data_IF_897063967514
#
_entry.id   IF_897063967514
#
_cell.length_a   1.000
_cell.length_b   1.000
_cell.length_c   1.000
_cell.angle_alpha   90.00
_cell.angle_beta   90.00
_cell.angle_gamma   90.00
#
_symmetry.space_group_name_H-M   'P 1'
#
loop_
_entity.id
_entity.type
_entity.pdbx_description
1 polymer ?
#
# COMPACT_ATOMS: atom_id res chain seq x y z
N UNK A 1 10.10 -16.93 -27.18
CA UNK A 1 10.35 -16.28 -25.87
C UNK A 1 10.92 -16.89 -24.25
N UNK A 2 11.70 -16.45 -23.91
CA UNK A 2 12.19 -17.42 -22.76
C UNK A 2 10.85 -17.40 -21.75
N UNK A 3 10.77 -18.58 -21.48
CA UNK A 3 9.98 -18.68 -20.22
C UNK A 3 10.22 -17.58 -18.80
N UNK A 4 9.26 -17.42 -18.32
CA UNK A 4 9.67 -16.67 -16.96
C UNK A 4 9.94 -18.02 -15.74
N UNK A 5 11.36 -17.80 -15.60
CA UNK A 5 11.73 -18.84 -13.94
C UNK A 5 12.49 -17.93 -13.19
N UNK A 6 11.60 -17.81 -11.78
CA UNK A 6 12.25 -17.66 -10.41
C UNK A 6 13.01 -17.54 -10.50
N UNK A 7 13.96 -18.46 -10.74
CA UNK A 7 15.59 -18.80 -10.58
C UNK A 7 16.06 -18.03 -11.38
N UNK A 8 15.62 -17.36 -12.23
CA UNK A 8 16.62 -15.69 -13.23
C UNK A 8 16.31 -14.62 -12.27
N UNK A 9 15.55 -14.29 -11.17
CA UNK A 9 15.05 -13.18 -10.58
C UNK A 9 16.31 -13.66 -9.60
N UNK A 10 16.68 -12.56 -9.48
CA UNK A 10 17.38 -12.00 -8.06
C UNK A 10 16.03 -11.96 -6.63
N UNK A 11 15.88 -12.58 -6.12
CA UNK A 11 14.63 -12.89 -5.47
C UNK A 11 15.39 -11.52 -4.14
N UNK A 12 14.55 -10.87 -4.12
CA UNK A 12 14.80 -9.65 -2.96
C UNK A 12 14.08 -9.93 -1.97
N UNK A 13 14.17 -8.78 -0.21
CA UNK A 13 12.37 -9.00 0.66
C UNK A 13 11.32 -8.69 -0.22
N UNK A 14 11.70 -7.17 -1.01
CA UNK A 14 10.62 -6.74 -1.66
C UNK A 14 10.69 -7.19 -3.82
N UNK A 15 9.39 -7.17 -3.60
CA UNK A 15 9.59 -7.80 -5.51
C UNK A 15 7.98 -6.70 -6.07
N UNK A 16 8.66 -5.97 -6.76
CA UNK A 16 7.35 -5.45 -7.79
C UNK A 16 6.89 -5.47 -9.30
N UNK A 17 5.65 -6.26 -8.78
CA UNK A 17 5.21 -6.59 -10.78
C UNK A 17 4.53 -5.16 -11.18
N UNK A 18 5.64 -4.28 -11.96
CA UNK A 18 4.65 -3.14 -12.50
C UNK A 18 4.74 -2.98 -14.25
N UNK A 19 3.77 -2.30 -14.95
CA UNK A 19 3.49 -2.78 -16.32
C UNK A 19 2.33 -1.88 -16.55
N UNK A 20 1.96 -1.77 -18.02
CA UNK A 20 0.46 -1.04 -18.60
C UNK A 20 -0.15 -2.34 -18.11
N UNK A 21 -1.48 -1.84 -17.86
CA UNK A 21 -2.88 -2.43 -17.47
C UNK A 21 -2.66 -4.15 -18.97
N UNK A 22 -3.08 -4.60 -18.58
CA UNK A 22 -3.73 -5.95 -18.97
C UNK A 22 -2.56 -7.06 -19.81
N UNK A 23 -0.94 -6.84 -18.88
CA UNK A 23 -0.29 -7.17 -19.35
C UNK A 23 -0.27 -8.85 -18.64
N UNK A 24 -0.78 -8.76 -17.91
CA UNK A 24 -0.45 -9.93 -16.61
C UNK A 24 0.00 -9.90 -15.39
N UNK A 25 0.08 -8.91 -15.27
CA UNK A 25 0.63 -8.68 -13.41
C UNK A 25 0.52 -9.15 -12.76
N UNK A 26 -1.01 -9.23 -12.15
CA UNK A 26 -1.41 -10.02 -11.31
C UNK A 26 -1.45 -11.81 -11.31
N UNK A 27 -1.55 -12.03 -12.52
CA UNK A 27 -1.62 -13.45 -13.00
C UNK A 27 0.06 -13.26 -12.44
N UNK A 28 0.89 -13.18 -13.06
CA UNK A 28 2.25 -13.68 -12.80
C UNK A 28 3.46 -13.30 -11.26
N UNK A 29 2.13 -12.28 -10.48
CA UNK A 29 2.64 -11.93 -8.83
C UNK A 29 2.16 -13.19 -8.04
N UNK A 30 0.68 -13.32 -8.71
CA UNK A 30 0.19 -14.37 -7.99
C UNK A 30 0.93 -16.05 -7.95
N UNK A 31 1.29 -16.46 -9.85
CA UNK A 31 2.02 -17.27 -9.73
C UNK A 31 3.15 -17.61 -9.07
N UNK A 32 3.90 -16.07 -8.73
CA UNK A 32 5.29 -16.32 -8.17
C UNK A 32 4.99 -16.52 -6.59
N UNK A 33 3.96 -15.75 -5.97
CA UNK A 33 3.86 -16.01 -4.50
C UNK A 33 2.94 -17.03 -4.06
N UNK A 34 2.94 -17.59 -4.67
CA UNK A 34 2.08 -19.95 -4.76
C UNK A 34 3.22 -19.87 -4.40
N UNK A 35 4.04 -19.88 -5.76
CA UNK A 35 5.33 -21.08 -6.08
C UNK A 35 6.22 -20.69 -4.93
N UNK A 36 6.55 -19.59 -4.38
CA UNK A 36 7.45 -19.26 -3.36
C UNK A 36 7.02 -19.91 -1.84
N UNK A 37 5.58 -19.54 -1.33
CA UNK A 37 4.84 -20.31 -0.37
C UNK A 37 4.71 -21.89 -0.30
N UNK A 38 4.66 -22.53 -1.90
CA UNK A 38 5.02 -24.13 -2.20
C UNK A 38 6.17 -24.72 -1.34
N UNK A 39 7.51 -23.33 -1.86
CA UNK A 39 8.67 -24.15 -1.53
C UNK A 39 8.90 -23.66 0.33
N UNK A 40 8.07 -23.42 1.05
CA UNK A 40 8.11 -23.11 2.32
C UNK A 40 8.60 -21.89 2.91
N UNK A 41 8.42 -20.86 2.05
CA UNK A 41 8.48 -19.16 2.24
C UNK A 41 7.15 -18.92 2.83
N UNK A 42 7.34 -17.45 3.80
CA UNK A 42 6.34 -16.82 4.36
C UNK A 42 6.27 -15.79 3.59
N UNK A 43 4.95 -15.44 2.56
CA UNK A 43 4.78 -14.89 1.72
C UNK A 43 3.75 -13.59 1.77
N UNK A 44 3.85 -12.44 1.44
CA UNK A 44 3.05 -11.21 1.78
C UNK A 44 2.40 -10.63 0.33
N UNK A 45 1.49 -11.20 -0.25
CA UNK A 45 1.10 -10.71 -1.44
C UNK A 45 -0.04 -9.27 -0.99
N UNK A 46 0.59 -8.45 -2.13
CA UNK A 46 -0.46 -6.53 -1.89
C UNK A 46 -0.40 -6.27 -3.27
N UNK A 47 -2.16 -6.20 -3.45
CA UNK A 47 -2.30 -5.64 -4.35
C UNK A 47 -2.71 -4.09 -4.05
N UNK A 48 -2.04 -2.93 -5.15
CA UNK A 48 -2.73 -1.33 -5.06
C UNK A 48 -3.55 -1.30 -6.11
N UNK A 49 -3.93 -2.29 -6.89
CA UNK A 49 -4.71 -1.96 -7.81
C UNK A 49 -6.00 -2.04 -7.18
N UNK A 50 -6.84 -0.83 -7.73
CA UNK A 50 -7.96 -0.83 -7.06
C UNK A 50 -8.98 -1.78 -8.35
N UNK A 51 -8.85 -2.31 -9.32
CA UNK A 51 -9.37 -3.14 -10.10
C UNK A 51 -8.50 -4.38 -9.88
N UNK A 52 -8.53 -4.48 -8.73
CA UNK A 52 -7.70 -6.45 -8.34
C UNK A 52 -8.91 -6.91 -8.55
N UNK A 53 -8.70 -8.36 -8.94
CA UNK A 53 -9.79 -9.18 -9.06
C UNK A 53 -8.82 -10.67 -8.50
N UNK A 54 -8.00 -10.35 -7.53
CA UNK A 54 -7.36 -11.45 -5.92
C UNK A 54 -8.45 -12.02 -5.36
N UNK A 55 -9.72 -11.92 -4.93
CA UNK A 55 -10.91 -12.31 -4.37
C UNK A 55 -11.23 -13.16 -5.62
N UNK A 56 -11.30 -13.39 -6.60
CA UNK A 56 -11.69 -14.27 -7.77
C UNK A 56 -10.42 -15.39 -7.82
N UNK A 57 -9.15 -15.19 -8.13
CA UNK A 57 -7.80 -15.48 -8.26
C UNK A 57 -8.20 -16.84 -6.90
N UNK A 58 -7.95 -16.39 -5.64
CA UNK A 58 -8.29 -16.84 -4.23
C UNK A 58 -9.36 -17.72 -3.91
N UNK A 59 -10.48 -17.47 -4.68
CA UNK A 59 -11.87 -17.63 -4.15
C UNK A 59 -12.05 -17.19 -3.04
N UNK A 60 -11.35 -16.33 -2.43
CA UNK A 60 -11.72 -16.00 -1.12
C UNK A 60 -11.88 -14.45 -0.93
N UNK A 61 -12.74 -14.26 0.10
CA UNK A 61 -12.89 -12.55 0.45
C UNK A 61 -11.48 -11.86 1.21
N UNK A 62 -11.58 -11.14 0.72
CA UNK A 62 -9.73 -10.63 1.19
C UNK A 62 -10.14 -9.14 1.70
N UNK A 63 -9.25 -8.77 2.60
CA UNK A 63 -9.35 -7.03 3.25
C UNK A 63 -7.89 -6.83 3.41
N UNK A 64 -7.87 -5.13 3.44
CA UNK A 64 -6.69 -4.56 3.70
C UNK A 64 -6.18 -4.69 4.99
N UNK A 65 -6.04 -5.39 6.22
CA UNK A 65 -5.19 -6.15 7.20
C UNK A 65 -4.26 -7.25 6.53
N UNK A 66 -5.00 -7.99 5.86
CA UNK A 66 -4.16 -9.35 5.61
C UNK A 66 -4.95 -10.76 5.53
N UNK A 67 -5.43 -11.56 4.62
CA UNK A 67 -5.88 -12.54 4.73
C UNK A 67 -5.25 -14.22 4.34
N UNK A 68 -4.82 -15.13 5.34
CA UNK A 68 -4.05 -15.77 4.92
C UNK A 68 -5.12 -16.92 4.23
N UNK A 69 -4.48 -17.15 2.93
CA UNK A 69 -5.33 -18.33 2.08
C UNK A 69 -5.19 -19.92 2.20
N UNK A 70 -6.19 -20.06 2.30
CA UNK A 70 -6.59 -21.42 3.09
C UNK A 70 -5.74 -22.74 2.15
N UNK A 71 -6.20 -22.81 1.07
CA UNK A 71 -5.13 -23.74 0.13
C UNK A 71 -4.02 -23.54 -0.60
N UNK A 72 -3.05 -22.52 0.12
CA UNK A 72 -1.70 -21.86 0.30
C UNK A 72 -0.67 -21.87 1.51
N UNK A 73 -0.59 -22.60 2.09
CA UNK A 73 0.07 -22.21 3.53
C UNK A 73 1.23 -21.46 3.12
N UNK A 74 1.78 -20.36 3.97
CA UNK A 74 2.37 -19.73 4.15
C UNK A 74 2.65 -18.21 3.84
N UNK A 75 0.74 -18.37 2.76
CA UNK A 75 0.52 -17.05 1.73
C UNK A 75 -0.47 -16.16 2.31
N UNK A 76 0.11 -14.68 2.96
CA UNK A 76 -1.17 -14.14 3.24
C UNK A 76 -1.19 -12.88 2.16
N UNK A 77 -2.71 -12.39 1.64
CA UNK A 77 -2.74 -11.51 0.73
C UNK A 77 -3.49 -10.97 1.02
N UNK A 78 -3.55 -9.09 0.60
CA UNK A 78 -3.98 -7.97 0.97
C UNK A 78 -4.33 -7.02 -0.34
N UNK A 79 -5.74 -7.07 0.21
CA UNK A 79 -6.21 -6.19 -1.12
C UNK A 79 -6.24 -4.46 -0.48
N UNK A 80 -5.54 -3.70 -0.93
CA UNK A 80 -6.03 -2.30 -0.22
C UNK A 80 -6.78 -1.47 -1.31
N UNK A 81 -7.97 -1.09 -0.40
CA UNK A 81 -8.70 -0.73 -1.10
C UNK A 81 -8.49 1.12 -0.93
N UNK A 82 -8.46 2.12 -1.70
CA UNK A 82 -7.85 3.23 -1.27
C UNK A 82 -8.60 4.27 -1.09
N UNK A 83 -10.40 3.61 -1.06
CA UNK A 83 -11.63 4.30 0.09
C UNK A 83 -11.74 3.90 1.11
N UNK A 84 -11.63 3.26 1.23
CA UNK A 84 -11.48 2.24 2.77
C UNK A 84 -10.27 2.92 3.42
N UNK A 85 -9.28 3.19 3.31
CA UNK A 85 -7.35 3.44 3.66
C UNK A 85 -8.14 5.34 3.58
N UNK A 86 -8.50 6.11 2.72
CA UNK A 86 -9.21 7.51 3.04
C UNK A 86 -10.25 7.85 3.98
N UNK A 87 -11.12 6.95 4.72
CA UNK A 87 -12.19 6.72 5.15
C UNK A 87 -11.61 6.31 6.22
N UNK A 88 -10.40 5.26 6.85
CA UNK A 88 -9.65 5.30 7.90
C UNK A 88 -8.67 6.18 8.48
N UNK A 89 -8.22 6.63 7.34
CA UNK A 89 -7.41 7.88 7.53
C UNK A 89 -8.18 9.12 8.14
N UNK A 90 -9.51 9.56 7.47
CA UNK A 90 -10.56 10.51 7.63
C UNK A 90 -10.62 10.58 9.30
N UNK A 91 -10.76 9.13 10.12
CA UNK A 91 -11.67 9.27 10.88
C UNK A 91 -10.60 9.09 12.30
N UNK A 92 -9.12 8.39 11.66
CA UNK A 92 -8.20 8.66 12.54
C UNK A 92 -7.37 10.18 12.76
N UNK A 93 -7.57 11.06 12.15
CA UNK A 93 -7.50 12.24 12.28
C UNK A 93 -8.48 13.49 12.77
N UNK A 94 -10.29 13.00 12.82
CA UNK A 94 -10.95 13.67 13.42
C UNK A 94 -11.52 13.07 14.48
N UNK A 95 -11.15 11.82 14.88
CA UNK A 95 -11.72 11.08 16.04
C UNK A 95 -11.06 11.77 17.18
N UNK A 96 -10.27 11.98 17.61
CA UNK A 96 -9.63 12.54 18.73
C UNK A 96 -10.43 14.43 18.99
N UNK A 97 -11.25 14.86 18.24
CA UNK A 97 -11.57 15.82 17.99
C UNK A 97 -12.87 15.82 18.50
N UNK A 98 -14.07 14.40 18.28
CA UNK A 98 -14.96 14.32 18.40
C UNK A 98 -15.46 14.73 19.71
N UNK A 99 -16.36 15.73 20.05
CA UNK A 99 -16.70 15.81 21.43
C UNK A 99 -16.37 16.83 21.79
N UNK A 100 -15.35 17.44 21.22
CA UNK A 100 -14.32 18.25 22.21
C UNK A 100 -14.23 19.62 21.43
N UNK A 101 -14.65 19.63 19.88
CA UNK A 101 -15.07 20.85 19.12
C UNK A 101 -16.47 21.12 18.46
N UNK A 102 -17.03 22.10 18.33
CA UNK A 102 -18.09 22.73 17.83
C UNK A 102 -18.65 21.86 16.64
N UNK A 103 -19.41 21.17 16.38
CA UNK A 103 -19.76 20.17 15.08
C UNK A 103 -19.57 21.07 13.45
N UNK A 104 -20.09 22.14 13.86
CA UNK A 104 -19.55 22.84 12.30
C UNK A 104 -17.79 23.25 12.12
N UNK A 105 -17.32 22.90 13.05
CA UNK A 105 -15.71 22.43 13.10
C UNK A 105 -15.26 21.13 12.33
N UNK A 106 -15.94 19.73 12.94
CA UNK A 106 -15.58 19.13 12.65
C UNK A 106 -16.55 18.32 11.19
N UNK A 107 -17.44 18.90 10.52
CA UNK A 107 -18.06 18.98 10.14
C UNK A 107 -17.14 19.97 8.63
N UNK A 108 -17.05 20.95 8.89
CA UNK A 108 -15.70 21.50 7.77
C UNK A 108 -14.28 20.74 7.72
N UNK A 109 -13.78 19.86 9.05
CA UNK A 109 -12.56 19.18 8.52
C UNK A 109 -12.87 17.77 7.75
N UNK A 110 -14.22 17.24 7.59
CA UNK A 110 -14.46 16.32 7.16
C UNK A 110 -14.43 16.48 5.59
N UNK A 111 -14.95 17.84 5.41
CA UNK A 111 -14.94 18.60 4.18
C UNK A 111 -13.81 18.46 3.59
N UNK A 112 -12.91 18.55 4.33
CA UNK A 112 -11.43 19.17 3.60
C UNK A 112 -10.77 17.98 3.49
N UNK A 113 -10.86 16.97 4.38
CA UNK A 113 -10.77 15.55 4.38
C UNK A 113 -11.37 14.96 3.08
N UNK A 114 -11.88 15.08 2.49
CA UNK A 114 -12.94 14.44 1.49
C UNK A 114 -12.07 14.10 -0.05
N UNK A 115 -11.28 15.09 -0.24
CA UNK A 115 -11.15 15.53 -1.56
C UNK A 115 -9.74 14.09 -1.79
N UNK A 116 -9.37 14.23 -3.22
CA UNK A 116 -9.10 12.88 -4.03
C UNK A 116 -8.02 12.95 -3.43
N UNK A 117 -6.95 13.87 -3.02
CA UNK A 117 -5.50 14.38 -2.14
C UNK A 117 -5.60 13.10 -0.93
N UNK A 118 -6.10 13.29 -0.33
CA UNK A 118 -6.67 12.73 1.12
C UNK A 118 -6.16 10.76 0.49
N UNK A 119 -7.33 10.54 -0.67
CA UNK A 119 -7.18 9.15 -0.76
C UNK A 119 -5.69 8.93 -1.16
N UNK A 120 -5.20 9.73 -1.93
CA UNK A 120 -3.80 9.31 -2.35
C UNK A 120 -2.62 9.38 -0.92
N UNK A 121 -2.87 9.80 -0.33
CA UNK A 121 -1.95 10.25 0.82
C UNK A 121 -2.28 8.65 1.91
N UNK A 122 -3.64 8.59 1.48
CA UNK A 122 -4.23 7.36 2.48
C UNK A 122 -3.39 6.13 2.06
N UNK A 123 -3.75 6.00 0.65
CA UNK A 123 -3.60 4.60 0.03
C UNK A 123 -1.93 4.97 0.34
N UNK A 124 -1.04 5.48 0.29
CA UNK A 124 0.40 5.75 0.37
C UNK A 124 0.65 5.56 2.12
N UNK A 125 -0.06 5.89 2.45
CA UNK A 125 0.10 5.55 4.03
C UNK A 125 0.18 3.95 4.52
N UNK A 126 -0.98 3.35 3.68
CA UNK A 126 -1.33 1.98 3.81
C UNK A 126 -0.40 1.21 3.24
N UNK A 127 0.15 1.62 2.00
CA UNK A 127 1.34 1.03 1.35
C UNK A 127 3.08 1.11 2.01
N UNK A 128 3.21 2.28 2.93
CA UNK A 128 4.09 2.34 3.49
C UNK A 128 4.10 1.42 4.69
N UNK A 129 3.40 1.32 5.35
CA UNK A 129 3.04 0.71 6.34
C UNK A 129 3.50 -0.55 6.05
N UNK A 130 3.47 -1.16 4.93
CA UNK A 130 3.74 -2.76 5.14
C UNK A 130 5.51 -2.76 4.81
N UNK A 131 5.69 -1.45 4.08
CA UNK A 131 7.30 -1.74 4.05
C UNK A 131 8.06 -1.07 5.15
N UNK A 132 7.94 -0.44 6.09
CA UNK A 132 8.29 0.47 7.46
C UNK A 132 8.26 -0.32 8.71
N UNK A 133 6.93 -1.28 8.79
CA UNK A 133 6.43 -1.91 9.63
C UNK A 133 7.58 -3.18 10.15
N UNK A 134 8.49 -2.98 11.28
CA UNK A 134 9.74 -3.97 11.31
C UNK A 134 8.70 -5.36 11.89
N UNK A 135 8.11 -5.56 12.34
CA UNK A 135 7.03 -6.65 12.99
C UNK A 135 6.98 -7.13 11.56
N UNK A 136 5.78 -6.93 10.89
CA UNK A 136 5.60 -7.27 9.43
C UNK A 136 6.95 -8.00 8.48
N UNK A 137 8.00 -6.93 8.40
CA UNK A 137 9.04 -7.23 7.58
C UNK A 137 9.80 -8.55 8.25
N UNK A 138 9.94 -8.78 9.66
CA UNK A 138 10.29 -10.21 10.23
C UNK A 138 9.43 -11.20 9.82
N UNK A 139 8.27 -11.01 9.84
CA UNK A 139 7.09 -12.41 9.70
C UNK A 139 6.99 -13.00 8.27
N UNK A 140 7.91 -12.13 7.51
CA UNK A 140 7.04 -12.76 5.83
C UNK A 140 8.64 -12.95 5.41
N UNK A 141 9.30 -13.77 4.64
CA UNK A 141 10.41 -13.88 3.77
C UNK A 141 10.35 -12.85 2.70
N UNK A 142 9.53 -12.82 1.77
CA UNK A 142 8.90 -11.84 0.55
C UNK A 142 8.04 -10.93 0.63
N UNK A 143 7.61 -10.04 0.34
CA UNK A 143 6.53 -8.72 0.06
C UNK A 143 6.56 -8.46 -1.15
N UNK A 144 5.14 -9.00 -1.81
CA UNK A 144 5.31 -8.82 -3.34
C UNK A 144 4.26 -8.02 -3.59
N UNK A 145 4.53 -6.81 -4.45
CA UNK A 145 3.29 -5.84 -4.81
C UNK A 145 3.21 -6.18 -6.60
N UNK A 146 1.56 -6.31 -6.10
CA UNK A 146 0.77 -6.19 -7.58
C UNK A 146 0.37 -5.05 -7.74
N UNK A 147 0.88 -4.07 -8.96
CA UNK A 147 1.33 -2.84 -8.55
C UNK A 147 0.00 -1.87 -9.71
N UNK A 148 -0.53 -0.96 -9.41
CA UNK A 148 -1.68 -0.81 -10.37
C UNK A 148 -1.50 -0.28 -11.78
N UNK A 149 -1.65 0.01 -13.11
CA UNK A 149 -0.88 0.48 -13.78
C UNK A 149 0.00 1.50 -13.80
N UNK A 150 1.24 1.38 -14.54
CA UNK A 150 2.57 2.17 -13.99
C UNK A 150 2.33 4.05 -13.71
N UNK A 151 1.23 4.21 -14.04
CA UNK A 151 1.20 6.15 -13.74
C UNK A 151 0.80 6.07 -12.47
N UNK A 152 -0.21 4.88 -11.94
CA UNK A 152 -0.28 5.62 -10.11
C UNK A 152 0.77 4.66 -9.36
N UNK A 153 1.45 4.11 -9.69
CA UNK A 153 2.21 3.50 -8.99
C UNK A 153 3.73 4.36 -8.60
N UNK A 154 3.72 5.07 -9.74
CA UNK A 154 4.83 6.23 -9.98
C UNK A 154 4.41 7.33 -9.69
N UNK A 155 3.60 7.69 -9.33
CA UNK A 155 3.00 8.84 -8.55
C UNK A 155 2.86 8.23 -6.74
N UNK A 156 2.57 7.40 -6.48
CA UNK A 156 2.62 6.87 -5.09
C UNK A 156 4.14 6.65 -4.42
N UNK A 157 5.19 6.15 -5.22
CA UNK A 157 6.74 6.43 -5.07
C UNK A 157 7.35 7.73 -5.19
N UNK A 158 6.53 8.76 -5.76
CA UNK A 158 7.17 10.02 -6.48
C UNK A 158 6.76 11.15 -4.95
N UNK A 159 5.35 10.95 -4.19
CA UNK A 159 4.31 11.56 -3.18
C UNK A 159 5.75 12.14 -2.27
N UNK A 160 6.90 11.03 -1.56
CA UNK A 160 7.83 11.66 -0.68
C UNK A 160 8.00 13.01 -1.24
N UNK A 161 8.57 12.91 -2.39
CA UNK A 161 9.69 13.79 -2.91
C UNK A 161 9.39 15.59 -3.33
N UNK A 162 7.74 15.01 -3.75
CA UNK A 162 6.47 16.15 -4.29
C UNK A 162 6.07 16.74 -3.32
N UNK A 163 6.04 15.85 -2.05
CA UNK A 163 5.34 16.43 -0.89
C UNK A 163 6.40 17.49 0.13
N UNK A 164 7.70 16.69 0.31
CA UNK A 164 8.31 17.10 1.10
C UNK A 164 8.52 18.87 0.19
N UNK A 165 8.45 19.04 -0.88
CA UNK A 165 8.58 19.92 -1.30
C UNK A 165 7.77 21.21 -1.12
N UNK A 166 6.82 20.36 -1.56
CA UNK A 166 5.33 21.62 -1.34
C UNK A 166 5.37 21.76 -0.01
N UNK A 167 5.44 21.23 1.19
CA UNK A 167 5.62 21.45 2.70
C UNK A 167 6.51 22.33 2.95
N UNK A 168 7.60 22.25 2.41
CA UNK A 168 8.56 23.21 2.68
C UNK A 168 8.16 24.45 1.98
N UNK A 169 7.25 24.76 0.55
CA UNK A 169 7.16 26.29 0.34
C UNK A 169 5.77 26.68 1.17
N UNK A 170 4.70 25.55 1.67
CA UNK A 170 3.77 25.91 2.44
C UNK A 170 3.57 26.13 3.76
N UNK A 171 3.15 27.58 3.97
CA UNK A 171 3.13 28.11 5.17
C UNK A 171 1.72 27.29 6.38
N UNK A 172 1.29 26.76 5.12
CA UNK A 172 -0.45 26.52 5.56
C UNK A 172 -0.19 24.41 5.87
N UNK A 173 0.97 24.16 5.81
CA UNK A 173 1.08 22.66 5.32
C UNK A 173 1.87 22.07 6.74
N UNK A 174 1.86 23.06 8.12
CA UNK A 174 2.47 22.61 9.10
C UNK A 174 1.40 21.45 9.88
N UNK A 175 0.55 21.71 9.88
CA UNK A 175 -0.75 20.03 10.29
C UNK A 175 -0.71 18.84 9.36
N UNK A 176 0.15 18.22 8.60
CA UNK A 176 0.57 17.42 7.79
C UNK A 176 2.27 17.43 7.97
N UNK A 177 2.90 18.06 8.67
CA UNK A 177 4.26 18.04 8.74
C UNK A 177 4.47 16.63 10.27
N UNK A 178 3.74 16.91 10.65
CA UNK A 178 3.93 15.72 12.27
C UNK A 178 3.63 14.05 12.00
N UNK A 179 2.78 13.80 10.53
CA UNK A 179 3.21 12.71 10.08
C UNK A 179 3.98 12.36 9.19
N UNK A 180 4.74 12.99 8.20
CA UNK A 180 5.21 12.84 7.44
C UNK A 180 7.27 13.22 8.28
N UNK A 181 7.21 13.82 8.97
CA UNK A 181 8.97 14.17 9.76
C UNK A 181 9.10 12.32 9.92
N UNK A 182 8.15 11.33 10.20
CA UNK A 182 8.47 10.56 9.97
C UNK A 182 9.29 9.47 8.80
N UNK A 183 8.90 10.25 8.13
CA UNK A 183 9.10 9.66 6.42
C UNK A 183 10.42 10.16 6.04
N UNK A 184 10.88 11.39 6.61
CA UNK A 184 12.25 11.66 6.52
C UNK A 184 13.75 10.65 6.98
N UNK A 185 13.30 10.16 8.20
CA UNK A 185 14.16 9.13 8.39
C UNK A 185 14.36 8.02 7.64
N UNK A 186 13.33 7.77 6.74
CA UNK A 186 13.27 6.57 6.09
C UNK A 186 13.65 6.74 4.40
N UNK A 187 14.54 8.16 4.11
CA UNK A 187 15.00 8.26 3.32
C UNK A 187 16.09 7.30 2.43
N UNK A 188 16.48 6.26 3.63
CA UNK A 188 17.66 5.28 3.41
C UNK A 188 16.66 3.95 2.70
N UNK A 189 15.54 3.68 2.59
CA UNK A 189 14.78 2.84 2.15
C UNK A 189 14.85 3.03 0.59
N UNK A 190 15.08 4.11 0.06
CA UNK A 190 14.69 4.34 -1.48
C UNK A 190 16.28 4.28 -2.42
N UNK A 191 17.17 4.38 -1.96
CA UNK A 191 18.75 4.57 -2.14
C UNK A 191 18.87 2.88 -3.35
#
# INVERSE_FOLDING_TARGET
>A
MKAFNLSDIGLTKYLFFTGKGGVGKTSVACATAVSLADKGKNILLISTDPASNLQDVFAQELNGQGTPIADVPGLTVVNLDPEQAAAEYRESVISPYRGKLPESVIQNMEEQLSGSCTVEIAAFNAFSDFITDKGKQNEYDHIIFDTAPTGHTLRMLQLPSAWSTFISESTHGASCLGQLSGLEERKEIYK
#
